data_IF_557145711192
#
_entry.id   IF_557145711192
#
_cell.length_a   1.000
_cell.length_b   1.000
_cell.length_c   1.000
_cell.angle_alpha   90.00
_cell.angle_beta   90.00
_cell.angle_gamma   90.00
#
_symmetry.space_group_name_H-M   'P 1'
#
loop_
_entity.id
_entity.type
_entity.pdbx_description
1 polymer ?
#
# COMPACT_ATOMS: atom_id res chain seq x y z
N UNK A 1 -0.70 5.82 2.95
CA UNK A 1 0.43 5.11 2.57
C UNK A 1 -0.25 3.60 1.62
N UNK A 2 -0.72 3.13 2.13
CA UNK A 2 -0.84 1.90 0.86
C UNK A 2 -1.80 1.97 -0.30
N UNK A 3 -3.04 3.35 0.06
CA UNK A 3 -2.81 3.96 -1.15
C UNK A 3 -2.88 4.19 -2.13
N UNK A 4 -1.51 4.94 -1.70
CA UNK A 4 -0.75 5.15 -2.53
C UNK A 4 0.09 4.22 -3.93
N UNK A 5 0.30 3.00 -2.70
CA UNK A 5 0.87 1.89 -3.90
C UNK A 5 0.26 1.58 -4.75
N UNK A 6 -1.51 1.48 -4.41
CA UNK A 6 -2.46 0.64 -4.97
C UNK A 6 -3.15 1.52 -6.34
N UNK A 7 -3.21 3.19 -5.87
CA UNK A 7 -3.16 4.06 -7.06
C UNK A 7 -1.91 4.20 -8.22
N UNK A 8 -1.09 3.87 -7.86
CA UNK A 8 0.70 3.52 -8.57
C UNK A 8 0.51 2.34 -9.27
N UNK A 9 -0.02 1.43 -8.99
CA UNK A 9 -0.17 -0.17 -9.24
C UNK A 9 -1.23 0.11 -10.27
N UNK A 10 -2.65 0.61 -9.81
CA UNK A 10 -3.71 0.17 -10.84
C UNK A 10 -3.39 1.44 -12.06
N UNK A 11 -2.48 2.06 -12.42
CA UNK A 11 -2.05 2.87 -13.01
C UNK A 11 -1.11 2.34 -13.95
N UNK A 12 -0.18 1.63 -14.00
CA UNK A 12 0.79 0.90 -14.44
C UNK A 12 0.21 -0.51 -14.85
N UNK A 13 -0.77 -1.30 -14.60
CA UNK A 13 -1.64 -2.19 -15.04
C UNK A 13 -2.30 -1.84 -16.07
N UNK A 14 -3.10 -0.16 -15.93
CA UNK A 14 -3.40 0.40 -17.31
C UNK A 14 -2.79 0.73 -18.12
N UNK A 15 -1.56 1.15 -17.69
CA UNK A 15 -0.50 1.40 -18.97
C UNK A 15 -0.08 0.09 -19.55
N UNK A 16 -0.05 -0.97 -18.80
CA UNK A 16 0.30 -1.94 -19.52
C UNK A 16 -0.69 -2.78 -20.42
N UNK A 17 -2.25 -3.09 -20.03
CA UNK A 17 -3.26 -3.35 -20.65
C UNK A 17 -3.08 -1.96 -21.64
N UNK A 18 -3.12 -0.90 -22.14
CA UNK A 18 -3.27 0.40 -23.16
C UNK A 18 -1.95 -0.83 -24.15
N UNK A 19 -1.09 -0.80 -23.97
CA UNK A 19 0.40 -1.45 -24.63
C UNK A 19 -0.07 -2.94 -25.19
N UNK A 20 -0.68 -3.56 -24.69
CA UNK A 20 -1.49 -4.51 -24.94
C UNK A 20 -2.27 -4.87 -26.26
N UNK A 21 -3.09 -4.01 -26.43
CA UNK A 21 -3.90 -4.07 -27.39
C UNK A 21 -3.57 -4.37 -29.20
N UNK A 22 -4.42 -4.67 -29.38
CA UNK A 22 -4.08 -5.22 -30.60
C UNK A 22 -3.66 -4.28 -32.33
N UNK A 23 -3.91 -2.89 -32.05
CA UNK A 23 -3.78 -2.08 -32.30
C UNK A 23 -2.27 -0.96 -32.23
N UNK A 24 -1.74 -1.19 -30.73
CA UNK A 24 -0.69 -0.54 -30.52
C UNK A 24 0.34 -1.41 -30.17
N UNK A 25 0.55 -2.77 -30.67
CA UNK A 25 1.66 -3.48 -29.92
C UNK A 25 3.13 -2.82 -29.47
N UNK A 26 3.39 -2.38 -28.81
CA UNK A 26 4.28 -1.43 -28.24
C UNK A 26 4.75 -2.35 -26.97
N UNK A 27 6.33 -2.75 -27.18
CA UNK A 27 6.86 -3.83 -25.98
C UNK A 27 7.58 -2.74 -24.95
N UNK A 28 8.02 -1.64 -25.26
CA UNK A 28 8.54 -0.84 -24.06
C UNK A 28 7.34 -0.22 -23.51
N UNK A 29 6.29 -0.20 -23.83
CA UNK A 29 5.48 0.65 -23.16
C UNK A 29 4.83 -0.34 -21.90
N UNK A 30 4.67 -1.37 -22.67
CA UNK A 30 4.45 -2.69 -21.72
C UNK A 30 5.51 -2.51 -20.15
N UNK A 31 6.77 -2.73 -20.85
CA UNK A 31 7.80 -2.78 -19.57
C UNK A 31 7.52 -1.66 -18.68
N UNK A 32 7.37 -0.65 -19.39
CA UNK A 32 7.50 0.48 -18.70
C UNK A 32 6.58 0.45 -17.72
N UNK A 33 4.65 0.52 -17.88
CA UNK A 33 3.50 -0.01 -17.18
C UNK A 33 4.01 -0.91 -16.14
N UNK A 34 4.30 -2.51 -16.53
CA UNK A 34 4.67 -3.24 -15.59
C UNK A 34 5.76 -3.23 -14.32
N UNK A 35 7.38 -2.17 -14.78
CA UNK A 35 8.12 -1.40 -13.64
C UNK A 35 7.31 -0.46 -13.26
N UNK A 36 6.45 0.88 -13.19
CA UNK A 36 5.63 1.49 -12.90
C UNK A 36 4.65 0.82 -11.45
N UNK A 37 4.01 -0.57 -11.90
CA UNK A 37 3.39 -1.32 -10.88
C UNK A 37 3.92 -2.50 -10.01
N UNK A 38 5.07 -2.46 -10.49
CA UNK A 38 5.71 -3.24 -9.88
C UNK A 38 6.70 -2.46 -8.55
N UNK A 39 7.17 -1.34 -8.59
CA UNK A 39 7.63 -0.68 -7.84
C UNK A 39 6.41 0.04 -7.15
N UNK A 40 5.57 0.32 -7.12
CA UNK A 40 4.04 0.63 -6.31
C UNK A 40 4.20 -0.82 -5.14
N UNK A 41 3.93 -1.89 -6.28
CA UNK A 41 3.73 -2.99 -5.50
C UNK A 41 4.83 -3.02 -3.95
N UNK A 42 5.70 -3.18 -4.36
CA UNK A 42 7.16 -3.51 -3.43
C UNK A 42 6.65 -2.47 -2.28
N UNK A 43 5.69 -0.95 -2.20
CA UNK A 43 5.70 -0.56 -0.86
C UNK A 43 4.58 -0.99 -0.55
N UNK A 44 3.85 -1.39 -0.88
CA UNK A 44 2.21 -1.96 -0.20
C UNK A 44 2.57 -3.22 1.20
N UNK A 45 3.70 -4.11 0.62
CA UNK A 45 4.16 -4.89 1.76
C UNK A 45 4.43 -4.62 2.95
N UNK A 46 5.66 -3.43 2.88
CA UNK A 46 6.28 -3.30 3.96
C UNK A 46 4.69 -1.78 5.06
N UNK A 47 4.17 -1.71 4.33
CA UNK A 47 3.00 -0.69 4.82
C UNK A 47 1.58 -1.84 5.38
N UNK A 48 1.23 -2.76 4.75
CA UNK A 48 0.56 -4.11 5.38
C UNK A 48 1.18 -4.39 6.65
N UNK A 49 2.30 -5.08 6.37
CA UNK A 49 3.06 -5.11 7.88
C UNK A 49 2.68 -4.53 9.16
N UNK A 50 3.48 -3.13 8.88
CA UNK A 50 3.07 -2.11 9.72
C UNK A 50 1.45 -1.79 10.28
N UNK A 51 0.72 -1.94 9.25
CA UNK A 51 -0.55 -1.94 9.69
C UNK A 51 -1.13 -3.13 10.69
N UNK A 52 -0.58 -4.27 10.09
CA UNK A 52 -1.06 -5.36 10.99
C UNK A 52 -0.58 -5.63 12.64
N UNK A 53 0.81 -4.46 12.38
CA UNK A 53 1.70 -4.72 13.84
C UNK A 53 0.48 -3.62 14.80
N UNK A 54 0.18 -2.53 14.48
CA UNK A 54 -0.54 -1.38 14.86
C UNK A 54 -1.66 -1.80 15.11
N UNK A 55 -2.30 -2.77 14.48
CA UNK A 55 -3.70 -3.23 14.59
C UNK A 55 -3.82 -3.98 15.71
N UNK A 56 -3.16 -5.44 15.33
CA UNK A 56 -2.98 -6.64 16.34
C UNK A 56 -2.24 -6.59 17.09
N UNK A 57 -3.05 -6.98 18.31
CA UNK A 57 -2.03 -7.32 20.10
C UNK A 57 -1.06 -8.46 19.89
N UNK A 58 -0.01 -8.03 20.88
CA UNK A 58 1.30 -8.77 20.57
C UNK A 58 1.32 -10.27 20.43
N UNK A 59 0.16 -10.52 21.40
CA UNK A 59 0.20 -12.36 21.48
C UNK A 59 -0.61 -13.12 20.34
N UNK A 60 -1.40 -11.79 19.70
CA UNK A 60 -2.04 -13.14 18.28
C UNK A 60 -1.59 -12.56 16.70
N UNK A 61 -0.64 -11.33 17.36
CA UNK A 61 0.54 -10.93 16.12
C UNK A 61 1.18 -12.02 14.87
N UNK A 62 1.47 -13.24 15.32
CA UNK A 62 2.47 -14.18 14.97
C UNK A 62 1.14 -15.28 14.51
N UNK A 63 0.22 -15.25 15.09
CA UNK A 63 -1.27 -15.83 14.61
C UNK A 63 -1.02 -15.36 12.93
N UNK A 64 -1.88 -13.98 13.35
CA UNK A 64 -2.00 -13.34 11.68
C UNK A 64 -1.44 -13.48 10.98
N UNK A 65 -0.05 -13.09 11.20
CA UNK A 65 1.00 -13.35 10.32
C UNK A 65 1.20 -14.54 9.37
N UNK A 66 0.92 -15.78 10.32
CA UNK A 66 1.15 -17.33 9.87
C UNK A 66 -0.46 -16.77 8.72
N UNK A 67 -1.49 -16.72 9.03
CA UNK A 67 -2.59 -16.67 8.52
C UNK A 67 -2.79 -15.84 6.71
N UNK A 68 -1.88 -14.81 7.07
CA UNK A 68 -1.60 -13.97 5.55
C UNK A 68 -0.38 -14.33 5.03
N UNK A 69 0.41 -15.63 5.65
CA UNK A 69 1.54 -15.47 4.97
C UNK A 69 1.03 -16.76 4.45
N UNK A 70 0.01 -17.84 4.65
CA UNK A 70 -0.49 -19.18 3.96
C UNK A 70 -1.23 -18.59 2.85
N UNK A 71 -2.33 -17.40 3.03
CA UNK A 71 -2.75 -16.69 1.93
C UNK A 71 -2.25 -16.33 0.64
N UNK A 72 -0.81 -15.74 1.21
CA UNK A 72 0.02 -15.22 0.13
C UNK A 72 0.29 -16.98 -0.96
N UNK A 73 1.11 -17.72 -0.35
CA UNK A 73 1.54 -18.83 -0.46
C UNK A 73 0.25 -19.61 -1.53
N UNK A 74 -0.66 -19.60 -0.97
CA UNK A 74 -2.10 -19.60 -2.02
C UNK A 74 -2.37 -19.09 -3.38
N UNK A 75 -2.04 -17.80 -3.28
CA UNK A 75 -2.16 -16.68 -4.17
C UNK A 75 -1.65 -16.82 -5.09
N UNK A 76 0.31 -17.03 -4.76
CA UNK A 76 1.37 -17.44 -5.67
C UNK A 76 1.01 -19.16 -6.49
N UNK A 77 0.21 -19.52 -6.35
CA UNK A 77 -0.03 -21.18 -7.01
C UNK A 77 -1.07 -20.61 -7.85
N UNK A 78 -2.27 -19.98 -7.45
CA UNK A 78 -3.62 -20.46 -7.78
C UNK A 78 -3.24 -19.17 -9.24
N UNK A 79 -3.08 -18.04 -8.78
CA UNK A 79 -2.71 -17.17 -9.65
C UNK A 79 -2.34 -16.78 -10.66
N UNK A 80 -0.83 -17.87 -11.12
CA UNK A 80 -0.45 -17.86 -12.27
C UNK A 80 -0.78 -19.02 -13.29
N UNK A 81 -1.87 -20.11 -12.51
CA UNK A 81 -2.57 -20.78 -12.80
C UNK A 81 -3.86 -20.71 -13.97
N UNK A 82 -4.37 -19.51 -13.19
CA UNK A 82 -5.79 -18.88 -13.56
C UNK A 82 -5.18 -17.56 -14.54
N UNK A 83 -4.02 -16.96 -14.26
CA UNK A 83 -3.59 -15.88 -14.87
C UNK A 83 -3.36 -16.23 -16.67
N UNK A 84 -2.70 -17.45 -17.07
CA UNK A 84 -1.58 -18.06 -17.59
C UNK A 84 -2.86 -18.52 -18.86
N UNK A 85 -3.70 -19.03 -18.15
CA UNK A 85 -5.05 -19.99 -19.16
C UNK A 85 -5.81 -18.40 -19.78
N UNK A 86 -6.15 -17.52 -18.66
CA UNK A 86 -6.98 -16.26 -19.14
C UNK A 86 -6.37 -15.31 -20.02
N UNK A 87 -4.66 -15.25 -19.86
CA UNK A 87 -3.81 -14.24 -20.66
C UNK A 87 -3.59 -14.63 -21.66
N UNK A 88 -3.47 -15.77 -22.10
CA UNK A 88 -3.25 -16.14 -23.35
C UNK A 88 -4.14 -15.81 -24.26
N UNK A 89 -5.37 -15.54 -24.26
CA UNK A 89 -6.38 -15.76 -24.97
C UNK A 89 -7.00 -14.09 -24.90
N UNK A 90 -7.03 -13.54 -23.86
CA UNK A 90 -7.36 -12.29 -23.39
C UNK A 90 -6.57 -11.42 -22.59
N UNK A 91 -5.46 -11.02 -23.40
CA UNK A 91 -3.65 -10.29 -22.30
C UNK A 91 -4.69 -8.81 -21.72
N UNK A 92 -5.55 -7.99 -22.68
CA UNK A 92 -6.12 -6.74 -22.47
C UNK A 92 -7.09 -6.74 -21.44
N UNK A 93 -7.90 -7.79 -21.65
CA UNK A 93 -8.76 -8.05 -20.49
C UNK A 93 -8.41 -8.61 -19.16
N UNK A 94 -7.35 -9.05 -19.13
CA UNK A 94 -7.07 -9.76 -18.22
C UNK A 94 -6.10 -8.31 -17.58
N UNK A 95 -5.53 -7.70 -18.05
CA UNK A 95 -4.73 -6.74 -17.46
C UNK A 95 -5.89 -5.30 -16.87
N UNK A 96 -7.21 -5.41 -17.56
CA UNK A 96 -8.19 -4.35 -17.35
C UNK A 96 -9.06 -4.77 -15.74
N UNK A 97 -8.79 -6.29 -15.88
CA UNK A 97 -9.68 -6.76 -14.34
C UNK A 97 -8.48 -6.67 -13.69
N UNK A 98 -7.07 -6.81 -13.71
CA UNK A 98 -6.35 -6.84 -12.33
C UNK A 98 -6.59 -5.17 -11.86
N UNK A 99 -6.30 -4.36 -13.26
CA UNK A 99 -6.67 -2.69 -12.43
C UNK A 99 -7.98 -2.46 -11.81
N UNK A 100 -8.77 -3.07 -12.08
CA UNK A 100 -10.26 -3.00 -11.65
C UNK A 100 -10.31 -3.65 -9.97
N UNK A 101 -9.74 -5.13 -10.00
CA UNK A 101 -9.39 -5.44 -8.75
C UNK A 101 -8.51 -4.49 -7.69
N UNK A 102 -7.68 -4.00 -7.96
CA UNK A 102 -7.22 -2.79 -7.46
C UNK A 102 -7.70 -1.58 -6.87
N UNK A 103 -8.36 -1.76 -7.84
CA UNK A 103 -9.50 -0.11 -7.75
C UNK A 103 -10.88 -0.57 -6.66
N UNK A 104 -11.09 -1.67 -6.61
CA UNK A 104 -11.92 -2.44 -5.82
C UNK A 104 -11.17 -2.31 -4.15
N UNK A 105 -9.88 -2.74 -4.29
CA UNK A 105 -8.91 -3.00 -3.14
C UNK A 105 -9.37 -1.36 -2.46
N UNK A 106 -8.44 -0.53 -3.25
CA UNK A 106 -8.52 0.89 -3.25
C UNK A 106 -9.34 1.66 -2.39
N UNK A 107 -11.02 1.11 -2.90
CA UNK A 107 -11.97 1.40 -1.77
C UNK A 107 -12.52 1.26 -0.91
N UNK A 108 -12.41 -0.16 -0.77
CA UNK A 108 -11.92 -1.40 0.50
C UNK A 108 -11.46 -0.69 1.55
N UNK A 109 -9.86 -0.25 0.99
CA UNK A 109 -8.88 0.72 1.57
C UNK A 109 -9.65 1.40 2.50
N UNK A 110 -9.89 2.68 1.32
CA UNK A 110 -10.50 4.43 1.78
C UNK A 110 -11.50 3.91 2.21
N UNK A 111 -12.65 2.84 2.58
CA UNK A 111 -14.00 2.46 3.10
C UNK A 111 -13.80 2.17 4.75
N UNK A 112 -12.67 1.04 4.87
CA UNK A 112 -12.34 0.28 6.17
C UNK A 112 -11.32 0.55 6.41
N UNK A 113 -10.13 0.63 5.91
CA UNK A 113 -8.74 1.46 6.10
C UNK A 113 -8.82 2.62 7.55
N UNK A 114 -8.97 2.60 8.62
CA UNK A 114 -8.97 3.26 9.27
C UNK A 114 -7.24 3.65 9.58
N UNK A 115 -6.68 5.10 9.58
CA UNK A 115 -5.30 5.46 9.73
C UNK A 115 -5.00 4.84 11.06
N UNK A 116 -4.15 3.73 10.67
CA UNK A 116 -3.06 3.23 12.15
C UNK A 116 -1.78 3.69 12.80
N UNK A 117 -1.63 4.65 12.03
CA UNK A 117 -0.07 5.70 12.54
C UNK A 117 -0.68 7.05 13.13
N UNK A 118 -0.96 6.71 14.54
CA UNK A 118 -1.08 8.39 15.24
C UNK A 118 -0.13 8.89 14.95
N UNK A 119 0.79 7.68 15.86
CA UNK A 119 2.23 8.24 16.40
C UNK A 119 3.11 9.06 15.67
N UNK A 120 2.77 9.19 14.28
CA UNK A 120 4.08 9.62 13.09
C UNK A 120 3.40 11.18 13.41
N UNK A 121 2.26 11.84 13.83
CA UNK A 121 1.52 12.81 13.57
C UNK A 121 1.39 13.77 15.05
N UNK A 122 1.55 13.12 16.04
CA UNK A 122 1.92 13.58 17.12
C UNK A 122 2.89 12.63 18.40
N UNK A 123 4.26 13.24 17.64
CA UNK A 123 5.72 12.83 18.51
C UNK A 123 5.44 13.43 20.13
N UNK A 124 4.60 14.14 20.48
CA UNK A 124 4.53 14.90 21.48
C UNK A 124 3.52 14.08 22.99
N UNK A 125 3.01 13.06 22.14
CA UNK A 125 2.19 12.27 23.42
C UNK A 125 3.12 11.65 24.33
N UNK A 126 3.82 11.00 23.76
CA UNK A 126 4.34 10.34 24.63
C UNK A 126 5.84 10.74 25.16
N UNK A 127 6.16 11.60 24.50
CA UNK A 127 7.58 12.61 25.55
C UNK A 127 7.06 13.60 26.56
N UNK A 128 5.48 13.66 26.69
CA UNK A 128 4.85 14.07 27.74
C UNK A 128 4.93 13.84 28.95
N UNK A 129 4.38 12.35 28.54
CA UNK A 129 4.16 11.08 29.69
C UNK A 129 5.54 11.12 30.30
N UNK A 130 6.79 10.94 29.52
CA UNK A 130 8.06 10.22 29.70
C UNK A 130 8.64 11.67 30.59
N UNK A 131 8.82 12.69 29.92
CA UNK A 131 9.18 14.10 30.26
C UNK A 131 8.53 14.76 31.48
N UNK A 132 7.11 14.36 31.80
CA UNK A 132 6.85 14.68 32.55
C UNK A 132 6.59 13.81 33.99
N UNK A 133 7.25 12.51 34.17
CA UNK A 133 7.52 11.52 35.39
C UNK A 133 9.25 12.31 35.70
N UNK A 134 9.87 13.29 34.35
CA UNK A 134 11.32 13.32 35.08
C UNK A 134 12.03 14.49 35.02
N UNK A 135 10.95 15.74 34.56
CA UNK A 135 11.67 16.95 34.66
C UNK A 135 10.85 17.77 35.24
N UNK A 136 11.20 18.13 36.49
CA UNK A 136 10.57 18.98 37.61
C UNK A 136 11.76 20.42 37.01
N UNK A 137 12.58 20.42 35.68
CA UNK A 137 12.98 21.21 35.32
C UNK A 137 13.00 21.47 33.92
N UNK A 138 12.70 23.26 33.85
CA UNK A 138 13.14 23.91 32.37
C UNK A 138 12.45 23.44 31.50
N UNK A 139 11.41 24.42 31.09
CA UNK A 139 10.77 24.95 29.66
C UNK A 139 11.24 25.11 28.92
N UNK A 140 11.52 24.43 27.53
CA UNK A 140 12.03 24.86 26.26
C UNK A 140 10.71 25.45 25.16
N UNK A 141 10.82 26.85 24.41
CA UNK A 141 9.93 27.27 23.77
C UNK A 141 9.80 26.85 22.47
N UNK A 142 8.93 26.08 21.63
CA UNK A 142 9.09 25.58 20.70
C UNK A 142 8.01 26.36 19.64
N UNK A 143 7.93 27.64 19.45
CA UNK A 143 6.96 28.28 18.32
C UNK A 143 8.05 28.62 16.80
N UNK A 144 7.95 27.10 16.05
CA UNK A 144 8.34 27.82 14.84
C UNK A 144 8.29 26.39 13.74
N UNK A 145 7.06 25.36 13.63
CA UNK A 145 7.00 23.96 13.29
C UNK A 145 5.80 24.06 12.47
N UNK A 146 5.08 25.35 12.49
CA UNK A 146 3.29 25.37 11.90
C UNK A 146 3.45 24.78 10.51
N UNK A 147 4.35 25.57 9.61
CA UNK A 147 4.00 25.46 7.92
C UNK A 147 4.40 24.50 6.95
N UNK A 148 4.55 23.27 7.31
CA UNK A 148 4.73 22.38 6.41
C UNK A 148 4.20 20.93 6.27
N UNK A 149 2.82 21.48 7.09
CA UNK A 149 1.96 20.26 7.11
C UNK A 149 1.01 19.71 6.46
N UNK A 150 0.59 20.86 5.45
CA UNK A 150 -0.50 20.60 4.14
C UNK A 150 -0.17 20.05 3.11
N UNK A 151 1.04 19.44 2.66
CA UNK A 151 1.85 18.91 1.05
C UNK A 151 1.42 17.40 1.50
N UNK A 152 1.17 16.75 2.79
CA UNK A 152 1.43 15.33 3.18
C UNK A 152 0.04 14.85 3.01
N UNK A 153 -1.35 15.35 2.91
CA UNK A 153 -2.52 15.11 2.85
C UNK A 153 -3.30 14.39 1.78
N UNK A 154 -2.69 14.59 0.75
CA UNK A 154 -2.94 14.17 -0.36
C UNK A 154 -2.04 13.60 -1.62
N UNK A 155 -1.39 12.55 -1.03
CA UNK A 155 -0.70 11.64 -1.76
C UNK A 155 -0.74 10.16 -0.51
#
# INVERSE_FOLDING_TARGET
MMSISVIGECFGFLLFAFSATESFHQPYLGFLGFTIASVFTSFYQPASQAMIADVVAAEHRSHVYAVFYMMINVAVVIGPIIGSVVFYNYPVVTLVAIALADLLLLVLLQKFGHETAPLVLHPEGKIKKRCGKLCGSKSVNIRSFSKIKCFYYLS
#
